data_IF_148461348263
#
_entry.id   IF_148461348263
#
_cell.length_a   1.000
_cell.length_b   1.000
_cell.length_c   1.000
_cell.angle_alpha   90.00
_cell.angle_beta   90.00
_cell.angle_gamma   90.00
#
_symmetry.space_group_name_H-M   'P 1'
#
loop_
_entity.id
_entity.type
_entity.pdbx_description
1 polymer ?
#
# COMPACT_ATOMS: atom_id res chain seq x y z
N UNK A 1 7.37 -44.93 -22.56
CA UNK A 1 6.07 -44.21 -22.22
C UNK A 1 6.18 -43.40 -20.66
N UNK A 2 7.28 -43.58 -20.15
CA UNK A 2 7.14 -43.05 -18.33
C UNK A 2 7.72 -41.82 -18.12
N UNK A 3 8.89 -41.37 -19.27
CA UNK A 3 10.03 -40.05 -19.40
C UNK A 3 8.97 -38.95 -19.93
N UNK A 4 7.52 -39.78 -20.83
CA UNK A 4 7.35 -38.46 -21.53
C UNK A 4 6.16 -37.46 -20.64
N UNK A 5 5.92 -38.25 -19.60
CA UNK A 5 4.93 -38.05 -18.30
C UNK A 5 5.64 -37.09 -17.47
N UNK A 6 6.72 -37.33 -17.35
CA UNK A 6 7.30 -36.64 -16.39
C UNK A 6 8.11 -35.37 -16.87
N UNK A 7 7.79 -35.08 -18.32
CA UNK A 7 8.28 -33.75 -18.78
C UNK A 7 7.03 -33.06 -18.75
N UNK A 8 5.65 -33.74 -19.20
CA UNK A 8 4.33 -32.69 -18.82
C UNK A 8 4.25 -32.28 -17.49
N UNK A 9 4.31 -32.76 -16.75
CA UNK A 9 4.11 -33.19 -15.40
C UNK A 9 5.03 -31.53 -15.00
N UNK A 10 6.34 -31.53 -15.28
CA UNK A 10 7.34 -30.68 -14.95
C UNK A 10 6.64 -29.03 -15.63
N UNK A 11 6.50 -29.20 -16.97
CA UNK A 11 6.11 -27.93 -17.86
C UNK A 11 4.86 -27.59 -17.45
N UNK A 12 3.86 -28.32 -16.51
CA UNK A 12 2.70 -28.06 -16.38
C UNK A 12 2.85 -27.37 -14.68
N UNK A 13 3.81 -27.84 -13.96
CA UNK A 13 3.83 -27.44 -12.59
C UNK A 13 4.62 -26.34 -12.70
N UNK A 14 5.66 -25.50 -13.85
CA UNK A 14 6.66 -24.90 -14.10
C UNK A 14 5.28 -23.54 -14.58
N UNK A 15 4.64 -23.71 -15.39
CA UNK A 15 3.61 -22.82 -15.50
C UNK A 15 2.39 -22.48 -14.31
N UNK A 16 2.00 -23.37 -13.63
CA UNK A 16 1.33 -23.33 -12.41
C UNK A 16 2.27 -22.46 -11.01
N UNK A 17 3.30 -22.16 -11.18
CA UNK A 17 4.30 -21.83 -10.68
C UNK A 17 4.84 -20.58 -11.36
N UNK A 18 4.21 -20.43 -12.60
CA UNK A 18 4.30 -18.92 -13.20
C UNK A 18 3.18 -18.22 -13.46
N UNK A 19 2.04 -18.54 -12.30
CA UNK A 19 0.80 -17.67 -11.96
C UNK A 19 1.33 -16.32 -11.51
N UNK A 20 2.60 -15.84 -12.06
CA UNK A 20 2.90 -14.39 -12.12
C UNK A 20 1.93 -13.45 -12.24
N UNK A 21 1.25 -13.11 -11.50
CA UNK A 21 0.11 -12.07 -11.66
C UNK A 21 0.91 -10.83 -12.41
N UNK A 22 0.77 -11.38 -13.84
CA UNK A 22 0.68 -10.44 -15.30
C UNK A 22 0.07 -9.04 -14.23
N UNK A 23 0.57 -8.18 -14.43
CA UNK A 23 0.72 -6.61 -14.01
C UNK A 23 0.41 -6.30 -12.57
N UNK A 24 0.57 -6.90 -11.57
CA UNK A 24 1.30 -6.71 -10.24
C UNK A 24 2.52 -5.64 -10.05
N UNK A 25 2.48 -4.60 -9.70
CA UNK A 25 3.56 -3.38 -9.55
C UNK A 25 4.33 -4.80 -8.61
N UNK A 26 5.62 -4.66 -8.47
CA UNK A 26 6.57 -5.12 -7.58
C UNK A 26 6.66 -4.30 -5.77
N UNK A 27 6.58 -4.57 -4.97
CA UNK A 27 6.70 -3.58 -3.77
C UNK A 27 7.97 -4.69 -2.86
N UNK A 28 8.53 -3.79 -2.74
CA UNK A 28 9.75 -3.89 -1.85
C UNK A 28 9.54 -3.56 -0.09
N UNK A 29 9.53 -4.07 0.65
CA UNK A 29 9.33 -3.64 2.03
C UNK A 29 9.93 -2.38 2.59
N UNK A 30 10.77 -2.43 1.83
CA UNK A 30 11.88 -1.40 2.69
C UNK A 30 12.17 -0.35 1.85
N UNK A 31 11.67 0.26 0.65
CA UNK A 31 11.72 1.12 -0.54
C UNK A 31 10.33 1.03 -0.55
N UNK A 32 9.61 0.39 -1.09
CA UNK A 32 8.49 0.64 -1.46
C UNK A 32 8.23 0.31 -2.86
N UNK A 33 7.20 0.89 -3.97
CA UNK A 33 6.92 0.58 -5.21
C UNK A 33 8.04 1.29 -6.36
N UNK A 34 8.45 0.30 -7.51
CA UNK A 34 9.03 0.48 -8.42
C UNK A 34 8.46 1.50 -9.29
N UNK A 35 7.73 2.43 -9.12
CA UNK A 35 6.73 3.43 -10.47
C UNK A 35 7.70 3.85 -11.80
N UNK A 36 8.87 3.42 -11.65
CA UNK A 36 9.36 3.63 -12.63
C UNK A 36 9.33 2.62 -14.36
N UNK A 37 8.69 1.48 -13.69
CA UNK A 37 8.49 0.19 -14.55
C UNK A 37 7.17 0.35 -15.10
N UNK A 38 5.97 1.15 -14.52
CA UNK A 38 4.58 1.74 -14.85
C UNK A 38 4.22 2.36 -16.22
N UNK A 39 3.42 2.00 -17.08
CA UNK A 39 3.18 2.59 -18.02
C UNK A 39 2.91 4.07 -17.91
N UNK A 40 2.00 4.27 -17.18
CA UNK A 40 1.66 5.72 -16.20
C UNK A 40 2.27 6.63 -15.68
N UNK A 41 2.35 7.95 -16.44
CA UNK A 41 3.85 8.74 -15.90
C UNK A 41 2.85 9.65 -14.98
N UNK A 42 1.49 9.95 -14.96
CA UNK A 42 0.84 10.27 -13.96
C UNK A 42 0.73 9.54 -12.70
N UNK A 43 1.48 9.54 -11.84
CA UNK A 43 0.94 9.11 -10.52
C UNK A 43 1.10 9.56 -9.34
N UNK A 44 -0.55 9.51 -8.47
CA UNK A 44 -0.41 10.18 -7.50
C UNK A 44 -0.79 9.15 -6.06
N UNK A 45 0.14 9.10 -4.79
CA UNK A 45 -0.85 8.68 -4.28
C UNK A 45 -1.88 9.44 -3.11
N UNK A 46 -2.80 9.04 -3.30
CA UNK A 46 -3.83 9.50 -2.00
C UNK A 46 -4.04 9.05 -0.67
N UNK A 47 -4.11 10.12 0.59
CA UNK A 47 -4.30 9.42 1.52
C UNK A 47 -6.27 9.69 1.92
N UNK A 48 -7.05 9.09 2.33
CA UNK A 48 -8.49 9.07 2.97
C UNK A 48 -8.32 8.20 4.25
N UNK A 49 -9.44 9.20 4.87
CA UNK A 49 -9.53 9.11 6.05
C UNK A 49 -11.13 8.98 6.04
N UNK A 50 -11.68 7.81 6.85
CA UNK A 50 -13.19 7.70 6.99
C UNK A 50 -13.96 8.47 7.95
N UNK A 51 -14.93 9.55 7.64
CA UNK A 51 -15.83 10.90 8.12
C UNK A 51 -16.27 9.50 9.17
N UNK A 52 -16.29 10.08 10.83
CA UNK A 52 -16.89 9.37 11.85
C UNK A 52 -18.45 9.55 11.58
N UNK A 53 -18.92 10.61 11.35
CA UNK A 53 -20.22 10.94 10.56
C UNK A 53 -20.97 10.32 9.75
N UNK A 54 -20.58 9.91 8.59
CA UNK A 54 -21.69 9.44 7.42
C UNK A 54 -20.62 8.24 7.07
N UNK A 55 -19.37 8.21 7.75
CA UNK A 55 -18.75 6.47 7.09
C UNK A 55 -18.33 6.57 5.45
N UNK A 56 -18.61 8.09 4.97
CA UNK A 56 -17.64 8.84 3.69
C UNK A 56 -16.27 8.58 3.67
N UNK A 57 -15.32 8.28 2.62
CA UNK A 57 -14.21 8.75 2.54
C UNK A 57 -13.91 9.83 2.06
N UNK A 58 -12.98 11.02 2.89
CA UNK A 58 -12.20 12.46 2.98
C UNK A 58 -10.99 11.64 2.62
N UNK A 59 -10.83 12.43 1.53
CA UNK A 59 -9.40 12.13 1.07
C UNK A 59 -8.78 13.74 1.68
N UNK A 60 -7.96 13.22 2.29
CA UNK A 60 -7.24 14.52 3.42
C UNK A 60 -5.77 14.81 2.88
N UNK A 61 -5.21 13.77 2.10
CA UNK A 61 -3.39 13.89 1.44
C UNK A 61 -3.54 13.90 0.14
N UNK A 62 -2.87 14.40 -0.70
CA UNK A 62 -2.21 14.05 -1.79
C UNK A 62 -0.87 14.02 -2.29
N UNK A 63 -0.02 13.41 -2.83
CA UNK A 63 1.53 13.11 -3.36
C UNK A 63 1.59 13.23 -4.19
N UNK A 64 1.65 13.54 -5.43
CA UNK A 64 1.65 13.10 -6.66
C UNK A 64 3.89 13.05 -6.65
N UNK A 65 3.87 11.63 -7.47
CA UNK A 65 5.46 11.05 -7.60
C UNK A 65 5.41 11.19 -9.27
N UNK A 66 6.94 11.38 -9.15
CA UNK A 66 7.73 11.28 -10.55
C UNK A 66 8.48 10.11 -10.48
N UNK A 67 8.12 8.94 -11.48
CA UNK A 67 9.20 8.25 -11.21
C UNK A 67 10.29 8.35 -12.09
N UNK A 68 11.26 8.12 -11.02
CA UNK A 68 13.06 8.04 -11.48
C UNK A 68 13.76 6.48 -11.51
N UNK A 69 14.31 6.29 -12.46
CA UNK A 69 15.11 5.19 -12.86
C UNK A 69 15.93 4.46 -11.26
N UNK A 70 15.65 3.56 -10.56
CA UNK A 70 16.26 3.45 -9.61
C UNK A 70 15.55 3.77 -8.27
N UNK A 71 14.79 4.77 -8.64
CA UNK A 71 13.91 5.46 -7.14
C UNK A 71 12.59 4.45 -6.80
N UNK A 72 12.57 4.41 -5.80
CA UNK A 72 11.12 3.75 -5.34
C UNK A 72 10.23 4.10 -4.42
N UNK A 73 9.42 4.53 -4.89
CA UNK A 73 8.23 5.56 -3.93
C UNK A 73 7.49 4.76 -2.58
N UNK A 74 7.07 4.97 -1.45
CA UNK A 74 6.50 4.51 -0.59
C UNK A 74 5.45 5.41 -0.07
N UNK A 75 3.99 5.72 1.06
CA UNK A 75 3.82 6.50 1.60
C UNK A 75 3.36 5.34 2.70
N UNK A 76 3.81 5.76 3.89
CA UNK A 76 3.90 5.26 5.30
C UNK A 76 2.83 6.58 5.91
N UNK A 77 1.84 5.78 7.22
CA UNK A 77 1.21 5.90 8.14
C UNK A 77 2.03 6.16 9.18
N UNK A 78 2.12 7.11 10.03
CA UNK A 78 3.18 7.45 11.34
C UNK A 78 2.19 7.96 12.32
N UNK A 79 2.22 6.61 13.56
CA UNK A 79 1.36 7.29 14.34
C UNK A 79 1.61 8.14 15.81
N UNK A 80 1.07 8.98 16.01
CA UNK A 80 1.33 9.96 17.52
C UNK A 80 0.02 10.09 18.11
N UNK A 81 0.07 10.50 19.76
CA UNK A 81 -1.06 10.54 20.28
C UNK A 81 -1.85 11.78 19.99
N UNK A 82 -3.29 11.57 19.25
CA UNK A 82 -3.85 12.12 18.73
C UNK A 82 -3.81 12.82 17.36
N UNK A 83 -2.72 12.12 16.50
CA UNK A 83 -2.33 12.67 15.32
C UNK A 83 -1.92 11.35 14.61
N UNK A 84 -2.05 11.88 13.19
CA UNK A 84 -1.49 10.72 12.14
C UNK A 84 -0.64 11.41 11.45
N UNK A 85 0.68 11.31 11.02
CA UNK A 85 1.25 11.65 9.74
C UNK A 85 1.62 10.96 8.45
N UNK A 86 1.19 11.14 7.60
CA UNK A 86 1.29 10.95 5.94
C UNK A 86 2.49 11.52 5.81
N UNK A 87 3.50 10.19 5.22
CA UNK A 87 4.88 10.67 4.58
C UNK A 87 4.95 10.13 3.26
N UNK A 88 4.90 10.63 2.07
CA UNK A 88 6.17 10.16 1.16
C UNK A 88 7.34 10.03 1.14
N UNK A 89 7.92 8.97 0.92
CA UNK A 89 9.49 8.66 0.52
C UNK A 89 9.73 8.34 -0.46
N UNK A 90 11.00 8.67 -0.67
CA UNK A 90 11.80 8.36 -2.06
C UNK A 90 13.30 7.57 -2.13
N UNK A 91 13.10 6.23 -2.41
CA UNK A 91 14.08 5.55 -1.34
C UNK A 91 15.17 4.91 -2.72
N UNK A 92 16.14 4.84 -2.22
CA UNK A 92 17.32 4.19 -3.41
C UNK A 92 18.02 3.22 -2.63
N UNK A 93 18.02 2.02 -3.35
CA UNK A 93 18.90 0.68 -3.10
C UNK A 93 20.38 1.06 -3.89
N UNK A 94 21.82 0.98 -2.99
CA UNK A 94 22.99 1.02 -3.10
C UNK A 94 23.80 -0.05 -3.12
N UNK A 95 24.21 -1.02 -3.87
CA UNK A 95 24.99 -2.24 -3.77
C UNK A 95 26.19 -2.11 -3.64
N UNK A 96 26.84 -2.41 -2.61
CA UNK A 96 28.29 -2.07 -2.34
C UNK A 96 29.35 -2.91 -2.88
N UNK A 97 30.60 -1.93 -3.50
CA UNK A 97 31.74 -2.82 -4.66
C UNK A 97 31.93 -4.19 -3.94
N UNK A 98 31.51 -4.44 -2.81
CA UNK A 98 32.21 -5.60 -2.68
C UNK A 98 30.65 -7.01 -3.15
N UNK A 99 29.69 -6.46 -3.18
CA UNK A 99 28.43 -7.52 -3.29
C UNK A 99 27.88 -7.94 -2.20
N UNK A 100 28.38 -7.64 -0.71
CA UNK A 100 28.38 -8.26 0.49
C UNK A 100 27.71 -7.36 1.56
N UNK A 101 27.04 -5.94 0.71
CA UNK A 101 26.62 -5.30 1.71
C UNK A 101 25.39 -4.26 0.63
N UNK A 102 24.25 -3.92 1.12
CA UNK A 102 23.22 -3.35 0.66
C UNK A 102 23.24 -1.96 1.32
N UNK A 103 23.39 -0.63 1.12
CA UNK A 103 22.33 0.13 1.46
C UNK A 103 21.37 0.94 0.88
N UNK A 104 20.22 1.24 1.85
CA UNK A 104 18.71 1.72 1.97
C UNK A 104 19.23 3.14 2.35
N UNK A 105 18.73 4.09 1.19
CA UNK A 105 19.03 5.54 1.69
C UNK A 105 17.27 6.07 0.99
N UNK A 106 17.06 6.83 2.14
CA UNK A 106 15.28 7.02 2.16
C UNK A 106 15.30 8.67 2.37
N UNK A 107 14.77 9.48 1.44
CA UNK A 107 14.62 10.55 1.61
C UNK A 107 12.82 11.13 1.58
N UNK A 108 12.60 11.97 2.98
CA UNK A 108 11.15 12.35 2.98
C UNK A 108 10.76 13.52 2.59
N UNK A 109 10.10 13.17 0.62
CA UNK A 109 9.74 14.05 -0.33
C UNK A 109 8.68 15.29 0.46
N UNK A 110 7.96 14.29 1.29
CA UNK A 110 6.51 15.35 1.60
C UNK A 110 5.63 14.68 2.74
N UNK A 111 5.11 15.61 3.57
CA UNK A 111 4.59 14.43 4.71
C UNK A 111 3.13 16.00 5.42
N UNK A 112 2.06 15.30 5.71
CA UNK A 112 1.01 15.58 6.08
C UNK A 112 0.70 15.34 7.32
N UNK A 113 0.67 15.72 8.32
CA UNK A 113 -0.27 16.02 9.37
C UNK A 113 -2.18 15.74 9.72
N UNK A 114 -2.40 15.03 10.12
CA UNK A 114 -4.08 15.47 10.36
C UNK A 114 -3.98 15.13 11.90
N UNK A 115 -5.21 15.49 12.69
CA UNK A 115 -5.41 15.29 13.80
C UNK A 115 -6.87 14.35 13.91
N UNK A 116 -6.58 13.55 14.93
CA UNK A 116 -7.21 12.29 15.47
C UNK A 116 -7.81 12.45 16.42
N UNK A 117 -9.11 12.83 17.39
CA UNK A 117 -9.78 12.90 18.33
C UNK A 117 -9.44 11.27 19.04
N UNK A 118 -9.11 11.04 19.97
CA UNK A 118 -9.20 10.12 20.74
C UNK A 118 -8.19 8.54 20.52
N UNK A 119 -7.05 9.15 19.25
CA UNK A 119 -5.52 8.36 18.63
C UNK A 119 -5.14 8.10 19.95
N UNK A 120 -4.56 6.38 19.99
CA UNK A 120 -3.51 6.80 21.44
C UNK A 120 -2.16 6.23 20.48
N UNK A 121 -1.91 6.75 18.85
CA UNK A 121 -0.69 6.84 18.35
C UNK A 121 -0.22 5.47 17.70
N UNK A 122 -0.64 4.22 18.28
CA UNK A 122 -0.42 2.96 17.56
C UNK A 122 -1.34 2.69 16.69
N UNK A 123 -0.81 1.68 15.64
CA UNK A 123 -2.24 1.23 14.91
C UNK A 123 -1.70 -0.32 15.08
N UNK A 124 -2.98 -1.39 15.47
CA UNK A 124 -3.09 -2.49 16.00
C UNK A 124 -2.64 -3.18 14.30
N UNK A 125 -2.24 -2.92 13.02
CA UNK A 125 -1.94 -4.02 12.08
C UNK A 125 -2.71 -2.77 11.07
N UNK A 126 -1.98 -3.61 9.72
CA UNK A 126 -2.44 -2.35 8.31
C UNK A 126 -2.53 -3.98 7.66
N UNK A 127 -3.47 -3.37 6.05
CA UNK A 127 -4.10 -4.59 5.40
C UNK A 127 -3.32 -3.96 4.23
N UNK A 128 -2.37 -5.08 3.25
CA UNK A 128 -2.25 -4.77 2.16
C UNK A 128 -2.94 -5.28 1.21
N UNK A 129 -3.14 -4.55 -0.62
CA UNK A 129 -3.82 -4.72 -1.37
C UNK A 129 -2.66 -4.72 -2.58
N UNK A 130 -3.01 -5.66 -3.49
CA UNK A 130 -2.43 -6.12 -4.91
C UNK A 130 -2.40 -4.67 -5.60
N UNK A 131 -1.46 -4.07 -5.99
CA UNK A 131 -1.67 -2.90 -7.07
C UNK A 131 -1.32 -3.66 -8.34
N UNK A 132 -2.01 -3.47 -9.57
CA UNK A 132 -1.47 -3.51 -10.67
C UNK A 132 -1.16 -2.17 -11.71
N UNK A 133 -0.24 -2.13 -12.58
CA UNK A 133 -0.10 -1.33 -13.54
C UNK A 133 -1.48 -1.45 -14.65
N UNK A 134 -2.49 -0.68 -14.24
CA UNK A 134 -3.64 0.14 -15.05
C UNK A 134 -3.78 1.15 -14.43
N UNK A 135 -4.78 1.96 -15.44
CA UNK A 135 -5.06 3.34 -15.50
C UNK A 135 -6.15 3.37 -14.30
N UNK A 136 -7.03 4.28 -13.46
CA UNK A 136 -7.35 4.28 -12.39
C UNK A 136 -6.97 4.50 -10.99
N UNK A 137 -7.56 4.57 -9.88
CA UNK A 137 -7.42 4.34 -8.39
C UNK A 137 -7.27 3.34 -7.84
N UNK A 138 -6.72 2.68 -7.06
CA UNK A 138 -6.59 1.33 -6.55
C UNK A 138 -6.02 1.31 -5.18
N UNK A 139 -6.72 0.99 -4.39
CA UNK A 139 -6.02 0.42 -2.90
C UNK A 139 -4.37 -0.21 -2.84
N UNK A 140 -3.99 0.70 -1.99
CA UNK A 140 -2.66 0.50 -1.35
C UNK A 140 -2.68 -0.14 -0.26
N UNK A 141 -2.87 0.17 0.71
CA UNK A 141 -3.05 0.40 2.21
C UNK A 141 -4.39 0.67 3.02
N UNK A 142 -4.80 -0.63 3.96
CA UNK A 142 -5.52 0.08 4.86
C UNK A 142 -5.37 0.10 6.44
N UNK A 143 -5.19 1.02 6.92
CA UNK A 143 -4.65 1.27 8.46
C UNK A 143 -5.91 1.75 9.43
N UNK A 144 -6.41 0.59 9.70
CA UNK A 144 -7.69 0.65 11.09
C UNK A 144 -6.90 1.19 12.06
N UNK A 145 -8.26 2.61 12.61
CA UNK A 145 -7.82 3.37 14.02
C UNK A 145 -8.72 2.44 14.94
N UNK A 146 -8.14 1.87 16.02
CA UNK A 146 -9.03 0.98 16.88
C UNK A 146 -8.37 1.25 18.40
N UNK A 147 -9.00 1.60 19.32
CA UNK A 147 -9.25 1.50 21.00
C UNK A 147 -9.06 0.28 21.68
N UNK A 148 -9.66 -0.66 20.83
CA UNK A 148 -9.60 -2.50 21.42
C UNK A 148 -8.45 -3.24 21.38
N UNK A 149 -7.25 -2.77 20.53
CA UNK A 149 -6.38 -3.81 19.93
C UNK A 149 -6.47 -5.20 18.83
N UNK A 150 -7.90 -5.17 19.11
CA UNK A 150 -8.29 -6.00 18.00
C UNK A 150 -8.65 -4.97 16.70
N UNK A 151 -8.62 -6.03 15.16
CA UNK A 151 -9.22 -5.39 14.36
C UNK A 151 -9.68 -6.17 13.55
N UNK A 152 -11.02 -6.02 13.20
CA UNK A 152 -11.51 -6.86 11.89
C UNK A 152 -11.19 -6.24 10.19
N UNK A 153 -10.43 -6.54 9.64
CA UNK A 153 -10.53 -6.18 8.15
C UNK A 153 -11.68 -6.36 6.95
N UNK A 154 -12.18 -5.47 6.38
CA UNK A 154 -13.58 -5.73 5.68
C UNK A 154 -12.60 -6.63 4.26
N UNK A 155 -13.72 -7.13 3.89
CA UNK A 155 -13.17 -7.83 2.27
C UNK A 155 -12.84 -7.34 1.07
N UNK A 156 -14.26 -6.31 1.30
CA UNK A 156 -14.93 -5.72 0.01
C UNK A 156 -15.22 -4.35 0.69
N UNK A 157 -13.96 -3.44 0.12
CA UNK A 157 -13.41 -2.02 0.80
C UNK A 157 -13.82 -1.33 -0.87
N UNK A 158 -14.78 -0.45 -0.96
CA UNK A 158 -14.95 0.61 -2.14
C UNK A 158 -14.99 2.03 -1.71
N UNK A 159 -14.28 2.66 -2.37
CA UNK A 159 -14.45 4.07 -2.36
C UNK A 159 -16.06 4.88 -2.90
N UNK A 160 -16.28 4.51 -3.27
CA UNK A 160 -17.67 4.74 -4.15
C UNK A 160 -18.57 4.59 -2.70
N UNK A 161 -18.68 3.69 -1.69
CA UNK A 161 -19.74 3.53 -0.58
C UNK A 161 -19.03 3.84 0.87
N UNK A 162 -20.13 4.25 1.31
CA UNK A 162 -19.62 4.42 2.80
C UNK A 162 -19.15 3.44 3.13
N UNK A 163 -18.19 3.64 4.49
CA UNK A 163 -17.48 2.26 5.33
C UNK A 163 -18.27 1.76 6.07
N UNK A 164 -18.69 0.14 5.71
CA UNK A 164 -19.79 -0.18 6.65
C UNK A 164 -18.71 -1.19 8.24
N UNK A 165 -19.34 -0.14 9.08
CA UNK A 165 -18.76 -0.44 10.03
C UNK A 165 -19.12 -1.43 10.88
N UNK A 166 -20.76 -1.75 10.64
CA UNK A 166 -21.12 -3.62 11.12
C UNK A 166 -20.55 -4.02 11.05
N UNK A 167 -19.87 -4.31 9.67
CA UNK A 167 -19.38 -5.63 9.41
C UNK A 167 -18.05 -5.79 9.92
N UNK A 168 -17.27 -4.93 10.86
CA UNK A 168 -16.60 -4.83 11.48
C UNK A 168 -16.18 -5.14 12.78
N UNK A 169 -17.57 -5.43 13.40
CA UNK A 169 -17.92 -5.53 14.90
C UNK A 169 -17.83 -4.64 15.96
N UNK A 170 -18.07 -3.10 14.96
CA UNK A 170 -18.60 -2.20 16.14
C UNK A 170 -17.29 -1.31 16.78
N UNK A 171 -16.01 -2.09 16.66
CA UNK A 171 -14.84 -0.83 17.55
C UNK A 171 -13.76 -0.15 17.08
N UNK A 172 -14.19 0.10 15.90
CA UNK A 172 -12.96 0.51 14.83
C UNK A 172 -13.63 2.60 14.51
N UNK A 173 -13.07 2.91 15.36
CA UNK A 173 -13.69 4.55 14.95
C UNK A 173 -13.39 5.63 13.97
N UNK A 174 -11.80 4.91 13.14
CA UNK A 174 -11.72 5.22 11.79
C UNK A 174 -10.56 4.73 11.77
N UNK A 175 -10.41 4.42 9.83
CA UNK A 175 -9.88 3.91 9.11
C UNK A 175 -9.33 5.17 8.13
N UNK A 176 -7.40 4.72 7.57
CA UNK A 176 -6.90 5.49 6.87
C UNK A 176 -6.52 4.87 5.52
N UNK A 177 -7.14 4.96 4.54
CA UNK A 177 -6.72 4.11 3.48
C UNK A 177 -5.61 5.14 2.59
N UNK A 178 -4.72 4.34 2.42
CA UNK A 178 -3.62 4.55 1.21
C UNK A 178 -4.05 4.06 -0.42
N UNK A 179 -4.37 5.01 -1.38
CA UNK A 179 -4.50 4.62 -2.92
C UNK A 179 -3.50 5.16 -3.58
N UNK A 180 -3.16 4.52 -4.61
CA UNK A 180 -2.35 4.93 -5.99
C UNK A 180 -3.39 4.90 -7.31
N UNK A 181 -3.43 6.42 -7.73
CA UNK A 181 -4.14 6.80 -8.81
C UNK A 181 -3.15 7.11 -9.71
N UNK A 182 -3.34 6.09 -11.33
CA UNK A 182 -2.49 6.02 -12.32
C UNK A 182 -2.92 6.62 -13.60
N UNK A 183 -2.63 7.75 -14.33
CA UNK A 183 -3.38 7.99 -15.31
C UNK A 183 -1.97 8.35 -16.78
#
# INVERSE_FOLDING_TARGET
MRREYIIIAAVITMLICAGCSFGELEYDMNLGYDLNKVKSKDITFNVYHVNPEDHSWERIASFPCIPEPGHYNDVKIEGEKGKIKAVLSDNTYTESDDGNSAAYDGVVVSSFEYDVDGFKGDFPGWKSFAVRDEEGEQMVRLYPISNSGSVSFLEDISLDKPYDLEETGGETLDNILITIVMK
#
